data_IF_398723170751
#
_entry.id   IF_398723170751
#
_cell.length_a   1.000
_cell.length_b   1.000
_cell.length_c   1.000
_cell.angle_alpha   90.00
_cell.angle_beta   90.00
_cell.angle_gamma   90.00
#
_symmetry.space_group_name_H-M   'P 1'
#
loop_
_entity.id
_entity.type
_entity.pdbx_description
1 polymer ?
#
# COMPACT_ATOMS: atom_id res chain seq x y z
N UNK A 1 6.90 6.64 18.06
CA UNK A 1 6.16 7.12 16.63
C UNK A 1 5.18 5.90 16.57
N UNK A 2 4.46 6.27 15.57
CA UNK A 2 3.27 5.33 14.50
C UNK A 2 3.51 5.08 13.43
N UNK A 3 3.20 3.84 13.02
CA UNK A 3 3.71 3.07 11.73
C UNK A 3 2.37 2.71 11.66
N UNK A 4 1.58 3.00 10.20
CA UNK A 4 0.66 2.76 10.19
C UNK A 4 0.55 1.89 8.89
N UNK A 5 0.04 0.58 9.08
CA UNK A 5 0.02 -0.26 7.27
C UNK A 5 -1.25 -0.78 6.74
N UNK A 6 -2.25 0.10 6.22
CA UNK A 6 -3.36 -0.18 5.42
C UNK A 6 -2.96 -1.44 4.13
N UNK A 7 -3.72 -2.53 4.33
CA UNK A 7 -4.05 -3.46 3.15
C UNK A 7 -5.08 -3.47 2.43
N UNK A 8 -5.83 -3.90 1.73
CA UNK A 8 -6.57 -4.66 0.81
C UNK A 8 -7.68 -3.90 0.85
N UNK A 9 -7.68 -2.31 0.25
CA UNK A 9 -8.56 -1.28 -0.38
C UNK A 9 -8.92 -1.93 -1.48
N UNK A 10 -8.45 -2.56 -2.41
CA UNK A 10 -8.93 -3.11 -3.39
C UNK A 10 -8.15 -5.53 -3.24
N UNK A 11 -9.20 -5.51 -2.33
CA UNK A 11 -8.97 -6.74 -2.26
C UNK A 11 -8.55 -7.69 -2.97
N UNK A 12 -8.77 -7.46 -4.59
CA UNK A 12 -8.29 -8.43 -5.88
C UNK A 12 -6.62 -8.30 -5.83
N UNK A 13 -5.96 -7.30 -4.82
CA UNK A 13 -4.61 -7.20 -4.81
C UNK A 13 -4.15 -7.68 -3.15
N UNK A 14 -3.91 -9.30 -3.26
CA UNK A 14 -3.84 -9.80 -1.76
C UNK A 14 -2.32 -9.73 -1.35
N UNK A 15 -1.23 -9.47 -2.39
CA UNK A 15 0.03 -9.19 -1.91
C UNK A 15 0.49 -8.60 -0.50
N UNK A 16 -0.28 -7.56 -0.35
CA UNK A 16 -0.21 -6.62 0.89
C UNK A 16 -1.15 -7.52 2.05
N UNK A 17 -2.06 -7.80 1.57
CA UNK A 17 -2.70 -8.89 2.78
C UNK A 17 -1.95 -9.97 2.89
N UNK A 18 -1.42 -10.87 2.40
CA UNK A 18 -0.68 -11.86 2.86
C UNK A 18 0.64 -11.37 3.43
N UNK A 19 1.38 -10.33 2.73
CA UNK A 19 2.93 -9.89 3.63
C UNK A 19 2.12 -9.17 5.14
N UNK A 20 1.26 -8.52 5.25
CA UNK A 20 0.63 -7.84 6.65
C UNK A 20 0.52 -8.99 7.85
N UNK A 21 0.02 -10.07 7.33
CA UNK A 21 -0.20 -11.44 7.77
C UNK A 21 1.11 -12.20 8.39
N UNK A 22 1.88 -12.14 7.20
CA UNK A 22 3.31 -12.31 7.50
C UNK A 22 4.11 -11.86 8.57
N UNK A 23 3.97 -10.66 8.37
CA UNK A 23 4.75 -9.39 9.48
C UNK A 23 4.02 -9.69 10.98
N UNK A 24 2.74 -9.78 10.82
CA UNK A 24 2.23 -10.10 12.31
C UNK A 24 2.82 -11.15 12.90
N UNK A 25 2.49 -12.60 12.05
CA UNK A 25 3.35 -13.47 12.82
C UNK A 25 4.75 -13.37 13.23
N UNK A 26 5.32 -12.66 12.60
CA UNK A 26 6.73 -12.33 12.56
C UNK A 26 7.32 -11.81 13.48
N UNK A 27 6.48 -10.34 13.99
CA UNK A 27 6.54 -9.83 15.27
C UNK A 27 5.79 -10.71 16.51
N UNK A 28 5.15 -11.26 16.60
CA UNK A 28 4.93 -12.69 17.00
C UNK A 28 5.54 -13.56 17.70
N UNK A 29 6.49 -14.29 16.87
CA UNK A 29 7.26 -15.12 16.52
C UNK A 29 8.70 -15.18 16.68
N UNK A 30 9.16 -14.03 16.31
CA UNK A 30 10.43 -13.77 16.47
C UNK A 30 10.79 -12.61 17.55
N UNK A 31 11.28 -12.75 18.56
CA UNK A 31 11.65 -11.01 19.35
C UNK A 31 12.65 -10.41 18.88
N UNK A 32 13.31 -10.75 18.16
CA UNK A 32 14.17 -9.80 17.71
C UNK A 32 14.05 -8.54 16.60
N UNK A 33 12.58 -9.39 16.05
CA UNK A 33 11.56 -8.49 15.25
C UNK A 33 11.07 -7.50 15.99
N UNK A 34 10.07 -7.82 16.30
CA UNK A 34 9.61 -7.18 17.55
C UNK A 34 10.73 -6.12 18.60
N UNK A 35 11.99 -5.97 18.48
CA UNK A 35 12.66 -5.84 19.01
C UNK A 35 13.18 -4.63 18.46
N UNK A 36 13.45 -4.99 17.35
CA UNK A 36 13.77 -3.93 16.08
C UNK A 36 12.85 -2.69 16.21
N UNK A 37 11.22 -2.78 16.58
CA UNK A 37 10.72 -1.57 16.35
C UNK A 37 10.67 -0.60 17.30
N UNK A 38 11.90 -1.10 18.65
CA UNK A 38 12.13 0.30 19.50
C UNK A 38 10.49 0.70 20.56
N UNK A 39 10.63 2.03 20.30
CA UNK A 39 9.32 2.42 20.51
C UNK A 39 8.44 2.93 19.49
N UNK A 40 8.11 2.42 18.49
CA UNK A 40 7.08 2.48 17.37
C UNK A 40 6.45 1.82 17.76
N UNK A 41 4.99 2.18 17.92
CA UNK A 41 3.52 1.85 18.38
C UNK A 41 3.29 1.32 15.63
N UNK A 42 2.99 0.08 15.93
CA UNK A 42 2.89 -0.61 14.81
C UNK A 42 1.19 -0.70 14.40
N UNK A 43 0.32 -0.44 13.35
CA UNK A 43 -0.91 -0.16 13.10
C UNK A 43 -0.90 -1.19 12.26
N UNK A 44 -2.32 -1.73 12.15
CA UNK A 44 -2.18 -2.93 10.98
C UNK A 44 -4.13 -2.51 10.87
N UNK A 45 -4.16 -2.62 9.43
CA UNK A 45 -5.47 -3.26 8.65
C UNK A 45 -5.03 -4.29 7.69
N UNK A 46 -5.07 -5.23 8.29
CA UNK A 46 -4.80 -6.48 7.07
C UNK A 46 -6.06 -6.08 5.87
N UNK A 47 -7.39 -6.04 6.08
CA UNK A 47 -8.17 -5.80 4.80
C UNK A 47 -8.99 -4.93 5.18
N UNK A 48 -8.97 -3.74 4.69
CA UNK A 48 -9.82 -2.42 4.67
C UNK A 48 -11.28 -2.64 4.29
N UNK A 49 -11.26 -2.97 2.74
CA UNK A 49 -12.42 -3.85 1.91
C UNK A 49 -12.74 -4.70 2.32
N UNK A 50 -13.41 -4.87 3.45
CA UNK A 50 -13.79 -6.47 3.83
C UNK A 50 -15.09 -7.31 3.07
N UNK A 51 -16.10 -6.07 2.24
CA UNK A 51 -17.14 -6.40 1.84
C UNK A 51 -16.54 -6.75 0.28
N UNK A 52 -15.61 -6.51 -0.03
CA UNK A 52 -14.85 -6.21 -1.26
C UNK A 52 -14.13 -8.34 -1.33
N UNK A 53 -13.64 -8.38 -0.36
CA UNK A 53 -12.57 -9.47 -0.22
C UNK A 53 -13.69 -10.79 -0.05
N UNK A 54 -14.81 -10.50 0.80
CA UNK A 54 -15.74 -11.39 0.47
C UNK A 54 -16.44 -12.25 -0.92
N UNK A 55 -16.40 -10.71 -1.74
CA UNK A 55 -17.40 -10.99 -2.67
C UNK A 55 -16.18 -11.46 -3.75
N UNK A 56 -15.42 -12.72 -3.97
CA UNK A 56 -14.37 -13.06 -4.55
C UNK A 56 -15.38 -13.86 -6.23
N UNK A 57 -14.79 -13.65 -7.30
CA UNK A 57 -14.67 -14.40 -8.56
C UNK A 57 -13.75 -14.04 -8.91
N UNK A 58 -13.19 -14.94 -10.25
CA UNK A 58 -12.53 -15.18 -11.18
C UNK A 58 -12.17 -14.46 -12.56
N UNK A 59 -13.25 -13.51 -12.37
CA UNK A 59 -13.29 -12.35 -14.08
C UNK A 59 -13.19 -10.56 -13.32
N UNK A 60 -12.93 -10.64 -12.25
CA UNK A 60 -12.82 -9.08 -11.82
C UNK A 60 -11.66 -8.46 -11.81
N UNK A 61 -10.32 -9.26 -11.89
CA UNK A 61 -8.87 -9.05 -12.17
C UNK A 61 -8.49 -9.62 -13.03
N UNK A 62 -8.77 -9.43 -14.19
CA UNK A 62 -8.04 -10.02 -15.59
C UNK A 62 -7.26 -9.38 -16.32
N UNK A 63 -6.28 -8.52 -15.78
CA UNK A 63 -4.70 -7.85 -15.88
C UNK A 63 -3.81 -8.40 -14.79
N UNK A 64 -4.34 -9.69 -14.28
CA UNK A 64 -3.67 -10.16 -13.11
C UNK A 64 -3.16 -12.17 -13.69
N UNK A 65 -2.08 -12.45 -13.02
CA UNK A 65 -2.26 -13.72 -12.85
C UNK A 65 -2.73 -14.34 -11.69
N UNK A 66 -3.50 -15.25 -11.58
CA UNK A 66 -3.89 -15.60 -10.10
C UNK A 66 -3.81 -14.08 -8.95
N UNK A 67 -4.70 -14.80 -7.60
CA UNK A 67 -5.11 -16.03 -7.43
C UNK A 67 -6.23 -16.67 -8.04
N UNK A 68 -6.82 -18.09 -8.17
CA UNK A 68 -7.59 -18.44 -8.79
C UNK A 68 -8.84 -17.96 -8.46
N UNK A 69 -8.97 -17.04 -7.87
CA UNK A 69 -10.37 -15.97 -7.35
C UNK A 69 -9.94 -14.90 -6.41
N UNK A 70 -10.14 -13.50 -7.68
CA UNK A 70 -10.09 -12.32 -6.48
C UNK A 70 -10.87 -12.06 -6.04
N UNK A 71 -10.73 -10.70 -5.04
CA UNK A 71 -11.87 -10.30 -4.01
C UNK A 71 -11.93 -8.88 -5.27
N UNK A 72 -13.26 -8.03 -5.03
CA UNK A 72 -13.87 -7.33 -5.80
C UNK A 72 -13.32 -6.04 -5.73
N UNK A 73 -12.89 -4.84 -6.13
CA UNK A 73 -12.47 -4.23 -6.03
C UNK A 73 -13.43 -2.88 -5.51
N UNK A 74 -14.54 -3.16 -5.83
CA UNK A 74 -15.44 -1.81 -5.00
C UNK A 74 -16.20 -2.39 -4.23
N UNK A 75 -16.73 -2.13 -2.38
CA UNK A 75 -17.45 -2.35 -1.70
C UNK A 75 -18.93 -2.79 -1.61
N UNK A 76 -19.72 -3.40 -0.77
CA UNK A 76 -20.57 -3.81 -0.96
C UNK A 76 -22.29 -2.57 -1.37
N UNK A 77 -21.35 -2.04 -1.64
CA UNK A 77 -22.33 -0.55 -2.34
C UNK A 77 -21.83 -0.10 -3.32
N UNK A 78 -21.24 -1.04 -4.03
CA UNK A 78 -20.36 -0.58 -5.48
C UNK A 78 -19.64 0.55 -5.44
N UNK A 79 -18.81 0.96 -4.30
CA UNK A 79 -18.03 2.58 -4.33
C UNK A 79 -16.94 1.98 -4.22
N UNK A 80 -15.73 2.85 -4.68
CA UNK A 80 -14.55 2.34 -4.40
C UNK A 80 -13.64 3.42 -3.53
N UNK A 81 -13.43 2.44 -2.16
CA UNK A 81 -12.75 3.54 -1.05
C UNK A 81 -11.31 3.96 -1.39
N UNK A 82 -10.89 3.58 -2.10
CA UNK A 82 -9.84 4.70 -2.65
C UNK A 82 -10.07 5.49 -3.61
N UNK A 83 -11.54 6.29 -3.87
CA UNK A 83 -11.92 7.49 -4.14
C UNK A 83 -12.51 8.28 -3.25
N UNK A 84 -12.58 7.47 -1.78
CA UNK A 84 -13.65 8.30 -0.36
C UNK A 84 -12.57 8.88 0.50
N UNK A 85 -11.90 8.75 0.24
CA UNK A 85 -11.12 9.35 1.75
C UNK A 85 -11.25 10.41 1.85
N UNK A 86 -11.48 11.39 0.30
CA UNK A 86 -12.02 12.84 0.83
C UNK A 86 -13.03 13.08 0.97
N UNK A 87 -14.14 12.45 0.11
CA UNK A 87 -15.57 12.72 0.02
C UNK A 87 -16.54 12.26 1.42
N UNK A 88 -15.65 10.84 1.91
CA UNK A 88 -16.27 10.03 2.84
C UNK A 88 -17.66 10.19 2.63
N UNK A 89 -17.98 9.43 1.89
CA UNK A 89 -19.27 8.98 1.12
C UNK A 89 -19.82 7.72 2.16
N UNK A 90 -18.93 6.63 2.85
CA UNK A 90 -18.78 5.52 2.95
C UNK A 90 -18.75 5.46 4.57
N UNK A 91 -19.17 4.75 5.56
CA UNK A 91 -18.97 4.71 6.92
C UNK A 91 -17.75 3.93 6.93
N UNK A 92 -17.32 3.10 5.57
CA UNK A 92 -15.63 2.78 6.09
C UNK A 92 -14.91 4.25 5.88
N UNK A 93 -15.01 5.06 5.10
CA UNK A 93 -14.16 6.00 5.10
C UNK A 93 -13.97 7.07 5.97
N UNK A 94 -14.90 7.46 6.69
CA UNK A 94 -15.70 7.70 7.64
C UNK A 94 -14.59 7.05 9.07
N UNK A 95 -14.49 5.99 9.43
CA UNK A 95 -14.38 5.35 10.13
C UNK A 95 -12.53 5.46 10.47
N UNK A 96 -12.15 5.39 8.88
CA UNK A 96 -10.91 5.61 8.67
C UNK A 96 -10.15 6.62 8.98
N UNK A 97 -11.09 7.70 8.60
CA UNK A 97 -10.40 9.38 8.58
C UNK A 97 -10.50 9.52 10.25
N UNK A 98 -11.43 9.20 11.01
CA UNK A 98 -11.21 9.27 12.41
C UNK A 98 -10.47 8.12 13.29
N UNK A 99 -10.00 6.82 12.66
CA UNK A 99 -9.10 6.18 13.44
C UNK A 99 -7.51 6.98 12.96
N UNK A 100 -7.52 7.58 12.14
CA UNK A 100 -6.18 8.21 11.17
C UNK A 100 -6.16 9.13 12.15
N UNK A 101 -6.81 10.03 11.92
CA UNK A 101 -6.83 11.26 13.34
C UNK A 101 -6.73 10.93 14.83
N UNK A 102 -7.06 9.88 14.75
CA UNK A 102 -7.08 9.17 16.67
C UNK A 102 -5.36 9.13 16.96
N UNK A 103 -4.88 8.72 16.06
CA UNK A 103 -3.66 7.53 16.35
C UNK A 103 -2.41 8.46 15.58
N UNK A 104 -2.77 9.75 14.43
CA UNK A 104 -2.43 10.68 14.22
C UNK A 104 -0.46 9.53 13.47
N UNK A 105 -0.46 8.93 12.86
CA UNK A 105 0.58 8.44 12.42
C UNK A 105 1.34 9.22 11.52
N UNK A 106 2.72 8.77 12.25
CA UNK A 106 3.71 9.54 11.82
C UNK A 106 4.23 8.85 9.70
N UNK A 107 4.25 7.82 9.62
CA UNK A 107 3.81 7.10 8.32
C UNK A 107 3.30 6.36 8.40
N UNK A 108 2.10 6.34 6.85
CA UNK A 108 1.38 5.50 6.18
C UNK A 108 1.87 4.56 5.22
N UNK A 109 1.83 3.58 5.10
CA UNK A 109 1.81 3.07 3.77
C UNK A 109 0.64 1.74 3.78
N UNK A 110 -0.16 2.53 2.45
CA UNK A 110 -0.91 1.40 1.96
C UNK A 110 -0.98 0.92 0.61
N UNK A 111 -1.06 -0.59 0.60
CA UNK A 111 -0.39 -1.81 -0.19
C UNK A 111 -1.47 -1.95 -1.31
N UNK A 112 -0.54 -1.80 -2.73
CA UNK A 112 -1.33 -1.94 -3.79
C UNK A 112 -0.24 -2.46 -4.97
N UNK A 113 -1.21 -3.62 -6.17
CA UNK A 113 -0.37 -3.75 -6.75
C UNK A 113 -0.65 -3.20 -8.22
N UNK A 114 0.13 -3.45 -9.34
CA UNK A 114 0.39 -2.58 -10.91
C UNK A 114 -1.32 -3.17 -11.41
N UNK A 115 -1.34 -1.85 -12.41
CA UNK A 115 -2.58 -2.60 -12.94
C UNK A 115 -1.96 -3.63 -14.03
N UNK A 116 -1.49 -4.46 -14.00
CA UNK A 116 -1.08 -5.27 -15.23
C UNK A 116 0.13 -4.60 -16.38
N UNK A 117 0.77 -3.67 -15.46
CA UNK A 117 1.78 -2.62 -16.37
C UNK A 117 2.73 -3.98 -15.88
N UNK A 118 3.46 -4.22 -16.79
CA UNK A 118 4.86 -4.72 -16.87
C UNK A 118 6.19 -4.46 -16.54
N UNK A 119 6.46 -3.96 -15.20
CA UNK A 119 8.07 -3.64 -14.13
C UNK A 119 8.70 -4.98 -14.64
N UNK A 120 10.22 -4.40 -14.62
CA UNK A 120 11.40 -5.25 -14.43
C UNK A 120 11.46 -5.03 -12.98
N UNK A 121 11.03 -4.61 -12.49
CA UNK A 121 11.19 -4.10 -10.64
C UNK A 121 10.02 -5.37 -9.78
N UNK A 122 10.34 -5.83 -9.12
CA UNK A 122 9.48 -6.71 -8.38
C UNK A 122 8.55 -5.53 -7.20
N UNK A 123 9.05 -4.65 -7.02
CA UNK A 123 8.46 -3.78 -5.64
C UNK A 123 8.28 -2.36 -6.65
N UNK A 124 7.63 -1.08 -6.49
CA UNK A 124 7.51 -0.26 -6.93
C UNK A 124 7.25 0.73 -5.63
N UNK A 125 7.31 1.78 -5.80
CA UNK A 125 6.99 3.07 -4.75
C UNK A 125 6.26 4.28 -5.46
N UNK A 126 5.49 4.63 -5.00
CA UNK A 126 5.26 5.99 -4.72
C UNK A 126 5.06 6.55 -2.99
N UNK A 127 5.41 7.73 -3.29
CA UNK A 127 5.44 8.68 -1.91
C UNK A 127 4.89 9.49 -1.80
N UNK A 128 4.27 10.30 -1.13
CA UNK A 128 3.52 11.74 -1.01
C UNK A 128 4.98 12.72 -1.60
N UNK A 129 4.43 13.45 -2.52
CA UNK A 129 4.75 15.02 -3.00
C UNK A 129 6.03 15.97 -1.77
N UNK A 130 6.85 15.37 -2.02
CA UNK A 130 8.10 16.21 -1.45
C UNK A 130 7.28 17.53 -0.81
N UNK A 131 7.38 17.82 -2.51
CA UNK A 131 7.07 19.99 -2.19
C UNK A 131 5.56 19.97 -1.81
N UNK A 132 4.60 19.39 -2.08
CA UNK A 132 3.30 19.48 -0.73
C UNK A 132 3.28 18.80 0.38
N UNK A 133 4.51 18.15 0.92
CA UNK A 133 4.49 17.98 2.37
C UNK A 133 5.51 19.65 2.92
N UNK A 134 6.23 19.68 2.04
CA UNK A 134 7.39 20.67 2.50
C UNK A 134 8.07 21.17 3.32
N UNK A 135 8.65 21.70 4.09
CA UNK A 135 9.63 22.33 4.89
C UNK A 135 10.48 21.13 5.39
N UNK A 136 10.67 20.99 6.68
CA UNK A 136 11.75 20.14 7.25
C UNK A 136 10.89 18.37 6.60
N UNK A 137 10.26 18.55 6.72
CA UNK A 137 9.64 16.44 6.22
C UNK A 137 9.79 16.68 4.73
N UNK A 138 9.36 17.30 4.06
CA UNK A 138 9.72 17.22 2.46
C UNK A 138 11.15 16.71 2.14
N UNK A 139 12.28 17.91 3.17
CA UNK A 139 13.29 17.80 2.79
C UNK A 139 13.98 16.24 3.44
N UNK A 140 12.94 15.56 4.36
CA UNK A 140 13.42 14.36 5.27
C UNK A 140 13.26 13.21 4.54
N UNK A 141 11.87 13.36 3.92
CA UNK A 141 11.13 12.36 2.92
C UNK A 141 12.20 12.23 1.55
N UNK A 142 12.50 13.60 1.04
CA UNK A 142 13.28 13.48 0.18
C UNK A 142 15.04 12.86 0.03
N UNK A 143 15.90 13.24 1.12
CA UNK A 143 16.97 13.42 0.95
C UNK A 143 17.14 12.21 2.33
N UNK A 144 16.37 11.42 2.99
CA UNK A 144 16.19 10.67 4.36
C UNK A 144 15.97 9.05 4.09
N UNK A 145 14.42 9.45 3.75
CA UNK A 145 13.51 8.29 3.99
C UNK A 145 13.65 7.34 2.49
N UNK A 146 13.65 7.94 1.50
CA UNK A 146 13.01 7.65 0.02
C UNK A 146 14.43 7.07 0.30
N UNK A 147 15.82 7.49 -0.32
CA UNK A 147 17.06 6.56 -0.72
C UNK A 147 16.98 6.14 0.41
N UNK A 148 16.94 6.08 1.79
CA UNK A 148 17.15 4.83 2.36
C UNK A 148 16.23 3.42 2.37
N UNK A 149 15.36 3.92 1.97
CA UNK A 149 14.29 2.66 1.61
C UNK A 149 14.78 1.65 0.07
N UNK A 150 14.77 2.70 -0.84
CA UNK A 150 15.81 1.94 -2.20
C UNK A 150 16.80 1.37 -2.07
N UNK A 151 17.50 1.71 -0.78
CA UNK A 151 18.79 1.38 -0.67
C UNK A 151 18.58 0.01 -0.23
N UNK A 152 17.83 -0.10 1.21
CA UNK A 152 17.49 -1.36 2.06
C UNK A 152 16.97 -2.38 1.30
N UNK A 153 15.84 -2.12 0.40
CA UNK A 153 15.58 -2.55 -0.82
C UNK A 153 16.33 -3.29 -1.50
N UNK A 154 17.31 -2.76 -2.11
CA UNK A 154 18.44 -3.40 -3.19
C UNK A 154 19.64 -3.76 -2.56
N UNK A 155 19.83 -3.73 -1.62
CA UNK A 155 21.09 -4.80 -0.20
C UNK A 155 20.28 -6.14 -0.28
N UNK A 156 18.98 -6.14 -0.37
CA UNK A 156 18.36 -7.47 0.16
C UNK A 156 17.64 -7.98 -1.34
N UNK A 157 18.31 -7.40 -2.24
CA UNK A 157 18.47 -8.20 -4.16
C UNK A 157 16.62 -8.20 -4.43
N UNK A 158 16.12 -6.82 -3.64
CA UNK A 158 14.87 -6.59 -4.45
C UNK A 158 14.96 -4.93 -4.32
N UNK A 159 15.55 -4.65 -5.89
CA UNK A 159 15.59 -3.27 -6.57
C UNK A 159 14.04 -2.84 -6.71
N UNK A 160 13.80 -1.79 -6.32
CA UNK A 160 12.50 -1.18 -6.15
C UNK A 160 12.71 0.13 -7.38
N UNK A 161 11.71 0.38 -8.32
CA UNK A 161 11.43 1.51 -8.86
C UNK A 161 10.73 2.68 -8.55
N UNK A 162 10.45 3.73 -9.26
CA UNK A 162 9.37 4.41 -8.66
C UNK A 162 8.05 3.59 -9.51
N UNK A 163 7.01 4.20 -9.01
CA UNK A 163 5.64 3.85 -9.74
C UNK A 163 5.30 4.88 -10.49
N UNK A 164 4.82 4.29 -11.75
CA UNK A 164 4.53 5.37 -13.08
C UNK A 164 3.50 4.04 -13.67
N UNK A 165 2.66 5.05 -14.32
CA UNK A 165 1.94 4.61 -15.65
C UNK A 165 1.93 5.07 -16.91
N UNK A 166 2.46 3.51 -17.59
CA UNK A 166 3.02 3.24 -18.83
C UNK A 166 1.81 4.14 -19.87
N UNK A 167 2.38 4.38 -20.82
CA UNK A 167 1.43 4.63 -22.31
C UNK A 167 0.85 3.36 -22.40
N UNK A 168 1.46 2.15 -22.97
CA UNK A 168 0.84 0.57 -23.19
C UNK A 168 1.62 -0.10 -21.89
N UNK A 169 1.49 -1.09 -22.46
CA UNK A 169 2.17 -2.58 -21.63
C UNK A 169 3.68 -2.02 -20.56
N UNK A 170 4.76 -1.23 -21.25
CA UNK A 170 6.27 -0.98 -20.80
C UNK A 170 5.88 0.32 -20.76
N UNK A 171 7.28 1.03 -20.07
CA UNK A 171 7.64 2.21 -19.85
C UNK A 171 8.49 2.65 -20.91
N UNK A 172 8.54 1.75 -22.05
CA UNK A 172 9.78 1.96 -23.00
C UNK A 172 8.72 2.72 -24.01
N UNK A 173 7.16 2.23 -23.62
CA UNK A 173 6.58 3.55 -24.63
C UNK A 173 5.71 4.27 -23.99
N UNK A 174 6.91 5.00 -23.13
CA UNK A 174 6.54 5.82 -22.39
C UNK A 174 5.73 5.69 -21.51
N UNK A 175 5.71 6.86 -20.45
CA UNK A 175 5.14 7.18 -18.78
C UNK A 175 4.23 8.33 -19.16
N UNK A 176 2.27 8.22 -18.48
CA UNK A 176 1.48 9.15 -17.83
C UNK A 176 2.27 9.71 -16.81
N UNK A 177 1.57 10.98 -16.85
CA UNK A 177 2.15 11.51 -15.73
C UNK A 177 1.01 11.31 -14.38
N UNK A 178 1.46 11.21 -13.31
CA UNK A 178 0.16 10.30 -12.56
C UNK A 178 -0.41 11.63 -11.62
#
# INVERSE_FOLDING_TARGET
>A
PVFFNNNGIHPGEPEGINACMALVRDFCTQPERLAALGNTVFLFIPVYNVDGCLNRNDTSRVNQVGPESFGFRANGRNLDLNRDFVKCDTLAAQVFNRFFSEWSPDVMVDTHTSNGADYSYTMTLIHTQTDKLGGPLGTFLRETMVPAIYHDMDQRGWPTSPYVNPIKETPDDGIKHT
#
